data_IF_347072886253
#
_entry.id   IF_347072886253
#
_cell.length_a   1.000
_cell.length_b   1.000
_cell.length_c   1.000
_cell.angle_alpha   90.00
_cell.angle_beta   90.00
_cell.angle_gamma   90.00
#
_symmetry.space_group_name_H-M   'P 1'
#
loop_
_entity.id
_entity.type
_entity.pdbx_description
1 polymer ?
#
# COMPACT_ATOMS: atom_id res chain seq x y z
N UNK A 1 -42.67 -15.10 -39.18
CA UNK A 1 -42.26 -15.79 -38.23
C UNK A 1 -40.56 -15.22 -38.29
N UNK A 2 -40.26 -13.71 -37.16
CA UNK A 2 -38.86 -13.07 -37.01
C UNK A 2 -38.00 -14.25 -36.35
N UNK A 3 -36.80 -14.24 -37.22
CA UNK A 3 -35.19 -15.11 -37.13
C UNK A 3 -35.33 -14.31 -35.38
N UNK A 4 -35.27 -14.64 -34.38
CA UNK A 4 -34.17 -14.13 -33.31
C UNK A 4 -32.72 -14.52 -33.75
N UNK A 5 -32.28 -13.47 -34.24
CA UNK A 5 -30.74 -13.84 -33.83
C UNK A 5 -30.35 -13.78 -32.35
N UNK A 6 -29.30 -14.85 -31.83
CA UNK A 6 -28.56 -14.86 -30.79
C UNK A 6 -27.92 -13.35 -30.77
N UNK A 7 -27.94 -12.48 -29.91
CA UNK A 7 -27.13 -11.80 -29.54
C UNK A 7 -25.69 -12.13 -29.36
N UNK A 8 -24.46 -11.93 -29.55
CA UNK A 8 -23.07 -12.67 -29.81
C UNK A 8 -22.97 -12.04 -28.21
N UNK A 9 -22.08 -12.81 -27.48
CA UNK A 9 -22.06 -12.85 -26.41
C UNK A 9 -20.88 -11.87 -26.37
N UNK A 10 -21.03 -10.23 -25.20
CA UNK A 10 -20.65 -9.39 -25.32
C UNK A 10 -18.92 -9.82 -25.40
N UNK A 11 -17.95 -9.64 -26.09
CA UNK A 11 -16.35 -9.95 -25.92
C UNK A 11 -16.18 -8.96 -24.42
N UNK A 12 -15.67 -9.95 -23.90
CA UNK A 12 -15.53 -9.48 -22.10
C UNK A 12 -14.42 -8.39 -22.65
N UNK A 13 -14.59 -7.40 -21.91
CA UNK A 13 -14.03 -6.30 -21.99
C UNK A 13 -12.77 -5.84 -20.94
N UNK A 14 -12.56 -6.67 -19.76
CA UNK A 14 -11.84 -6.66 -18.64
C UNK A 14 -10.98 -7.89 -18.55
N UNK A 15 -9.86 -8.02 -17.38
CA UNK A 15 -8.53 -8.88 -17.70
C UNK A 15 -8.24 -9.39 -16.14
N UNK A 16 -8.19 -10.06 -15.57
CA UNK A 16 -7.71 -10.39 -14.18
C UNK A 16 -6.81 -11.60 -14.74
N UNK A 17 -5.04 -11.17 -14.22
CA UNK A 17 -4.29 -11.74 -14.72
C UNK A 17 -4.03 -12.81 -15.69
N UNK A 18 -4.37 -11.45 -16.94
CA UNK A 18 -4.32 -12.06 -17.77
C UNK A 18 -5.83 -13.39 -18.80
N UNK A 19 -6.34 -13.36 -17.87
CA UNK A 19 -7.16 -13.84 -18.12
C UNK A 19 -8.76 -13.00 -18.62
N UNK A 20 -9.42 -12.97 -19.94
CA UNK A 20 -10.66 -12.26 -19.88
C UNK A 20 -11.87 -12.61 -19.03
N UNK A 21 -12.52 -11.70 -18.17
CA UNK A 21 -13.59 -12.03 -17.31
C UNK A 21 -14.46 -11.02 -17.57
N UNK A 22 -15.51 -11.34 -16.93
CA UNK A 22 -16.68 -9.96 -17.09
C UNK A 22 -16.70 -9.94 -15.80
N UNK A 23 -17.93 -8.85 -15.80
CA UNK A 23 -18.29 -7.72 -15.19
C UNK A 23 -18.37 -7.98 -13.71
N UNK A 24 -19.19 -9.20 -13.70
CA UNK A 24 -19.82 -9.95 -12.70
C UNK A 24 -18.55 -10.67 -11.62
N UNK A 25 -17.70 -11.20 -12.59
CA UNK A 25 -16.86 -12.25 -12.24
C UNK A 25 -15.43 -11.35 -11.89
N UNK A 26 -15.39 -10.58 -12.70
CA UNK A 26 -14.28 -9.35 -11.67
C UNK A 26 -14.78 -8.56 -10.49
N UNK A 27 -15.90 -8.01 -9.99
CA UNK A 27 -16.37 -7.88 -8.87
C UNK A 27 -16.23 -9.04 -8.01
N UNK A 28 -16.77 -10.17 -8.25
CA UNK A 28 -16.68 -11.59 -6.91
C UNK A 28 -15.14 -11.67 -6.63
N UNK A 29 -14.34 -11.70 -7.84
CA UNK A 29 -12.89 -11.30 -7.38
C UNK A 29 -12.04 -10.88 -6.59
N UNK A 30 -12.57 -9.39 -6.80
CA UNK A 30 -12.62 -8.04 -6.19
C UNK A 30 -12.85 -8.02 -4.68
N UNK A 31 -14.12 -8.71 -4.20
CA UNK A 31 -14.73 -9.30 -2.77
C UNK A 31 -14.20 -10.01 -1.94
N UNK A 32 -13.55 -11.33 -3.09
CA UNK A 32 -13.01 -12.17 -2.35
C UNK A 32 -11.08 -11.62 -1.64
N UNK A 33 -10.67 -11.15 -2.45
CA UNK A 33 -9.41 -10.41 -2.23
C UNK A 33 -9.40 -9.49 -0.71
N UNK A 34 -10.37 -8.94 -0.84
CA UNK A 34 -11.19 -8.07 0.16
C UNK A 34 -11.03 -8.68 1.43
N UNK A 35 -11.27 -9.79 1.32
CA UNK A 35 -11.55 -10.47 2.75
C UNK A 35 -10.57 -11.14 3.08
N UNK A 36 -8.89 -11.02 2.47
CA UNK A 36 -8.30 -11.61 2.94
C UNK A 36 -7.38 -10.04 3.34
N UNK A 37 -7.26 -9.76 4.21
CA UNK A 37 -6.81 -8.37 5.22
C UNK A 37 -5.26 -8.96 5.34
N UNK A 38 -4.79 -10.23 5.72
CA UNK A 38 -3.77 -10.45 6.42
C UNK A 38 -2.41 -10.28 5.38
N UNK A 39 -1.80 -9.16 5.27
CA UNK A 39 -0.54 -8.91 4.36
C UNK A 39 0.67 -9.24 4.71
N UNK A 40 1.85 -9.02 3.90
CA UNK A 40 3.33 -9.12 4.40
C UNK A 40 3.37 -7.74 4.65
N UNK A 41 3.99 -7.31 5.81
CA UNK A 41 4.33 -6.19 6.42
C UNK A 41 6.17 -5.72 6.62
N UNK A 42 6.56 -4.85 6.73
CA UNK A 42 7.94 -4.20 7.09
C UNK A 42 7.66 -3.37 7.88
N UNK A 43 7.91 -2.48 8.77
CA UNK A 43 8.21 -1.73 9.35
C UNK A 43 9.79 -0.83 9.37
N UNK A 44 10.09 0.33 8.75
CA UNK A 44 11.35 1.07 8.33
C UNK A 44 10.56 2.49 8.86
N UNK A 45 12.02 3.13 8.89
CA UNK A 45 12.44 4.71 9.38
C UNK A 45 12.37 5.37 7.76
N UNK A 46 12.01 6.84 7.80
CA UNK A 46 11.65 7.30 6.76
C UNK A 46 13.14 7.60 6.13
N UNK A 47 14.39 7.87 6.19
CA UNK A 47 15.88 7.76 5.91
C UNK A 47 16.13 6.32 5.45
N UNK A 48 15.55 5.13 5.55
CA UNK A 48 16.05 3.71 4.99
C UNK A 48 16.55 3.89 3.56
N UNK A 49 17.45 3.77 3.52
CA UNK A 49 17.61 3.46 2.05
C UNK A 49 17.08 2.71 0.74
N UNK A 50 16.40 1.43 1.30
CA UNK A 50 15.21 0.67 1.04
C UNK A 50 14.14 1.65 -0.21
N UNK A 51 14.21 3.21 0.67
CA UNK A 51 12.79 3.52 0.48
C UNK A 51 13.12 4.59 -0.70
N UNK A 52 14.26 5.18 -0.42
CA UNK A 52 15.09 5.80 -1.57
C UNK A 52 14.49 7.31 -1.40
N UNK A 53 13.59 7.46 -0.27
CA UNK A 53 13.14 9.46 -0.13
C UNK A 53 14.17 10.13 -0.18
N UNK A 54 15.34 9.69 0.18
CA UNK A 54 16.61 10.67 0.22
C UNK A 54 16.88 12.06 1.40
N UNK A 55 15.47 12.15 2.41
CA UNK A 55 15.45 12.93 2.99
C UNK A 55 14.25 13.13 3.66
N UNK A 56 14.62 12.84 5.13
CA UNK A 56 13.67 12.33 6.11
C UNK A 56 12.17 13.78 6.63
N UNK A 57 11.42 13.03 6.75
CA UNK A 57 10.00 13.85 6.63
C UNK A 57 10.03 13.83 8.69
N UNK A 58 9.60 15.34 9.20
CA UNK A 58 9.92 15.23 10.54
C UNK A 58 8.50 15.45 11.28
N UNK A 59 7.67 16.12 10.37
CA UNK A 59 5.94 16.07 11.09
C UNK A 59 5.43 16.33 9.80
N UNK A 60 4.06 16.85 9.93
CA UNK A 60 3.36 17.39 9.17
C UNK A 60 2.93 18.70 10.09
N UNK A 61 3.21 19.81 9.09
CA UNK A 61 3.06 20.94 9.36
C UNK A 61 0.97 21.64 9.69
N UNK A 62 1.09 22.46 10.40
CA UNK A 62 -0.81 22.78 10.50
C UNK A 62 -1.44 22.98 9.03
N UNK A 63 -0.91 23.18 8.21
CA UNK A 63 -0.90 23.20 6.67
C UNK A 63 -1.37 21.92 5.99
N UNK A 64 -0.61 21.25 6.48
CA UNK A 64 -0.68 19.56 5.88
C UNK A 64 0.37 19.58 5.24
N UNK A 65 1.88 20.40 5.33
CA UNK A 65 2.55 20.12 4.51
C UNK A 65 3.93 19.30 5.17
N UNK A 66 4.54 18.72 4.66
CA UNK A 66 5.61 18.23 5.27
C UNK A 66 6.76 18.58 5.29
N UNK A 67 7.53 18.76 6.72
CA UNK A 67 8.29 19.72 7.60
C UNK A 67 10.03 18.23 7.22
N UNK A 68 10.89 18.74 7.19
CA UNK A 68 12.14 17.99 6.74
C UNK A 68 13.58 18.20 7.75
N UNK A 69 14.25 17.54 8.25
CA UNK A 69 14.94 18.29 9.33
C UNK A 69 15.89 16.94 9.27
N UNK A 70 17.43 17.20 9.21
CA UNK A 70 18.57 16.14 9.54
C UNK A 70 18.69 16.02 10.19
N UNK A 71 17.96 16.49 12.10
CA UNK A 71 18.71 16.37 13.51
C UNK A 71 17.32 15.99 14.36
N UNK A 72 16.49 15.51 13.56
CA UNK A 72 15.33 14.97 14.27
C UNK A 72 15.08 13.54 14.33
N UNK A 73 14.38 12.65 15.68
CA UNK A 73 14.36 11.46 15.47
C UNK A 73 13.32 11.04 14.18
N UNK A 74 13.83 9.55 13.78
CA UNK A 74 13.47 9.39 12.77
C UNK A 74 11.79 8.96 12.50
N UNK A 75 11.18 9.15 11.10
CA UNK A 75 9.83 8.95 10.65
C UNK A 75 9.50 7.70 10.64
N UNK A 76 8.20 7.43 11.53
CA UNK A 76 8.18 6.26 11.26
C UNK A 76 7.37 5.53 10.12
N UNK A 77 7.67 4.60 9.09
CA UNK A 77 7.55 3.91 7.88
C UNK A 77 6.75 2.52 8.25
N UNK A 78 5.63 2.09 7.73
CA UNK A 78 5.01 0.98 7.55
C UNK A 78 4.58 1.05 6.40
N UNK A 79 5.26 -0.59 5.97
CA UNK A 79 4.75 -1.46 4.49
C UNK A 79 3.79 -2.60 4.81
N UNK A 80 2.57 -2.16 3.71
CA UNK A 80 1.87 -3.44 3.57
C UNK A 80 1.73 -3.88 2.52
N UNK A 81 2.11 -4.64 2.27
CA UNK A 81 2.35 -5.71 0.73
C UNK A 81 1.27 -6.50 0.89
N UNK A 82 0.50 -6.85 0.12
CA UNK A 82 -0.54 -7.98 -0.30
C UNK A 82 -0.28 -9.23 -0.43
N UNK A 83 -0.73 -9.81 0.01
CA UNK A 83 -0.48 -11.54 -0.03
C UNK A 83 -0.48 -11.99 -1.91
N UNK A 84 -1.88 -11.36 -2.19
CA UNK A 84 -2.62 -11.19 -3.31
C UNK A 84 -2.84 -10.16 -4.30
N UNK A 85 -2.10 -9.58 -4.99
CA UNK A 85 -2.30 -8.58 -5.96
C UNK A 85 -3.09 -8.96 -7.07
N UNK A 86 -4.11 -8.40 -7.65
CA UNK A 86 -5.10 -8.65 -8.55
C UNK A 86 -4.91 -7.31 -9.58
N UNK A 87 -4.00 -7.61 -10.83
CA UNK A 87 -4.00 -6.24 -11.86
C UNK A 87 -5.54 -6.56 -12.84
N UNK A 88 -6.01 -5.62 -13.22
CA UNK A 88 -6.95 -5.28 -13.50
C UNK A 88 -6.28 -3.99 -14.99
N UNK A 89 -7.23 -4.66 -16.20
CA UNK A 89 -6.26 -4.06 -17.41
C UNK A 89 -8.16 -3.58 -18.15
N UNK A 90 -8.66 -1.68 -18.68
CA UNK A 90 -9.65 -1.62 -19.01
C UNK A 90 -8.92 -0.91 -20.50
N UNK A 91 -9.67 -1.36 -21.32
CA UNK A 91 -8.92 -1.03 -22.58
C UNK A 91 -8.80 0.33 -23.28
N UNK A 92 -7.11 -0.05 -23.54
CA UNK A 92 -6.67 1.33 -23.59
C UNK A 92 -5.87 2.23 -22.83
N UNK A 93 -5.95 1.35 -21.53
CA UNK A 93 -5.39 2.02 -20.04
C UNK A 93 -4.13 0.81 -19.92
N UNK A 94 -3.22 1.70 -18.80
CA UNK A 94 -2.43 0.97 -17.98
C UNK A 94 -2.78 -0.51 -17.19
N UNK A 95 -2.36 -1.38 -16.97
CA UNK A 95 -2.52 -2.19 -15.91
C UNK A 95 -2.52 -1.84 -14.53
N UNK A 96 -3.84 -1.52 -13.82
CA UNK A 96 -3.64 -1.03 -11.98
C UNK A 96 -3.99 -2.35 -11.26
N UNK A 97 -3.45 -2.21 -10.11
CA UNK A 97 -3.66 -2.89 -8.64
C UNK A 97 -4.86 -2.49 -8.33
N UNK A 98 -5.88 -3.69 -8.16
CA UNK A 98 -7.60 -3.20 -7.65
C UNK A 98 -7.61 -2.78 -6.17
N UNK A 99 -6.72 -2.97 -5.43
CA UNK A 99 -6.49 -2.49 -3.82
C UNK A 99 -5.86 -1.05 -3.99
N UNK A 100 -4.89 -0.90 -4.45
CA UNK A 100 -3.89 -0.09 -5.04
C UNK A 100 -5.17 1.33 -5.06
N UNK A 101 -6.09 1.01 -6.34
CA UNK A 101 -7.16 1.90 -6.47
C UNK A 101 -8.01 2.14 -5.66
N UNK A 102 -8.63 0.51 -4.73
CA UNK A 102 -9.33 1.20 -3.73
C UNK A 102 -9.22 2.00 -2.48
N UNK A 103 -7.85 1.98 -2.10
CA UNK A 103 -6.85 2.56 -1.27
C UNK A 103 -7.00 4.23 -1.78
N UNK A 104 -6.64 4.46 -3.06
CA UNK A 104 -6.65 5.53 -3.29
C UNK A 104 -8.17 6.61 -3.78
N UNK A 105 -8.86 5.41 -3.98
CA UNK A 105 -10.39 5.77 -3.77
C UNK A 105 -10.92 6.71 -2.62
N UNK A 106 -10.16 5.75 -1.46
CA UNK A 106 -10.40 6.32 -0.38
C UNK A 106 -9.29 7.48 0.65
N UNK A 107 -8.72 8.24 -0.16
CA UNK A 107 -8.23 8.81 0.39
C UNK A 107 -6.85 9.05 0.33
N UNK A 108 -5.86 7.91 0.22
CA UNK A 108 -4.56 7.73 0.32
C UNK A 108 -4.77 7.95 -1.09
N UNK A 109 -2.32 8.80 -1.52
CA UNK A 109 -2.33 8.96 -2.88
C UNK A 109 -1.39 8.17 -3.06
N UNK A 110 -1.77 8.08 -4.88
CA UNK A 110 -0.42 7.50 -5.45
C UNK A 110 1.06 8.28 -5.50
N UNK A 111 1.72 7.18 -4.57
CA UNK A 111 3.30 7.52 -4.71
C UNK A 111 3.98 7.06 -6.19
N UNK A 112 4.41 8.26 -7.31
CA UNK A 112 5.49 8.24 -8.18
C UNK A 112 6.60 8.30 -7.91
N UNK A 113 7.11 9.55 -7.54
CA UNK A 113 8.25 9.78 -7.27
C UNK A 113 8.35 10.66 -5.93
N UNK A 114 9.49 10.47 -5.31
CA UNK A 114 9.64 11.49 -3.79
C UNK A 114 8.44 11.62 -3.04
N UNK A 115 8.57 12.75 -2.13
CA UNK A 115 7.59 12.36 -0.85
C UNK A 115 6.95 13.77 -0.97
N UNK A 116 7.26 14.63 -1.93
CA UNK A 116 6.77 16.17 -1.65
C UNK A 116 5.03 16.30 -1.97
N UNK A 117 4.70 15.02 -2.42
CA UNK A 117 2.91 14.94 -2.92
C UNK A 117 2.25 14.32 -2.10
N UNK A 118 2.92 14.13 -0.53
CA UNK A 118 2.21 13.10 0.13
C UNK A 118 1.72 14.24 1.06
N UNK A 119 0.39 13.79 1.49
CA UNK A 119 -0.16 14.87 2.68
C UNK A 119 -0.59 13.48 3.55
N UNK A 120 -1.48 14.25 4.78
CA UNK A 120 -1.96 13.61 5.55
C UNK A 120 -3.24 12.76 5.20
N UNK A 121 -3.51 11.91 5.17
CA UNK A 121 -4.65 11.11 4.74
C UNK A 121 -5.57 11.15 6.14
N UNK A 122 -7.17 11.48 5.78
CA UNK A 122 -7.79 11.86 6.73
C UNK A 122 -8.80 10.69 6.91
N UNK A 123 -9.19 10.36 8.08
CA UNK A 123 -10.31 8.83 8.49
C UNK A 123 -8.98 7.51 8.34
N UNK A 124 -7.75 7.75 7.34
CA UNK A 124 -7.18 6.74 8.06
C UNK A 124 -6.22 6.62 9.04
N UNK A 125 -6.03 5.41 9.58
CA UNK A 125 -5.75 5.11 11.49
C UNK A 125 -4.69 3.96 10.71
N UNK A 126 -3.89 4.08 10.99
CA UNK A 126 -2.49 2.62 12.04
C UNK A 126 -2.88 2.28 13.14
N UNK A 127 -3.52 1.26 13.73
CA UNK A 127 -3.85 0.67 14.94
C UNK A 127 -2.57 -0.74 15.27
N UNK A 128 -1.84 -0.06 16.41
CA UNK A 128 -1.38 -1.31 17.22
C UNK A 128 -2.67 -2.43 17.64
N UNK A 129 -2.75 -3.31 17.77
CA UNK A 129 -3.39 -4.15 18.41
C UNK A 129 -2.82 -4.98 20.02
N UNK A 130 -3.51 -5.71 20.81
CA UNK A 130 -3.27 -6.30 21.81
C UNK A 130 -2.27 -7.08 22.03
N UNK A 131 -2.44 -7.90 21.00
CA UNK A 131 -1.41 -8.80 20.21
C UNK A 131 -0.08 -8.51 19.19
N UNK A 132 -0.32 -6.90 19.22
CA UNK A 132 0.96 -6.65 18.56
C UNK A 132 1.14 -6.79 17.67
N UNK A 133 0.29 -6.63 16.66
CA UNK A 133 -0.74 -7.10 15.52
C UNK A 133 -1.18 -5.37 14.79
N UNK A 134 -0.58 -5.13 13.75
CA UNK A 134 -1.06 -3.63 13.52
C UNK A 134 -1.98 -3.88 12.07
N UNK A 135 -2.98 -2.99 12.08
CA UNK A 135 -4.22 -2.81 11.27
C UNK A 135 -3.72 -1.60 10.67
N UNK A 136 -4.04 -1.65 9.35
CA UNK A 136 -4.59 -0.06 8.85
C UNK A 136 -6.01 -0.03 8.20
N UNK A 137 -6.36 0.69 8.88
CA UNK A 137 -7.94 1.04 8.68
C UNK A 137 -8.04 1.80 7.76
N UNK A 138 -9.51 1.87 7.07
CA UNK A 138 -10.09 2.97 6.35
C UNK A 138 -10.53 4.01 6.56
N UNK A 139 -11.14 4.90 6.38
CA UNK A 139 -12.29 5.96 6.31
C UNK A 139 -13.56 5.38 7.05
N UNK A 140 -14.03 4.29 6.94
CA UNK A 140 -15.73 3.87 6.90
C UNK A 140 -15.22 2.67 8.29
N UNK A 141 -13.81 2.92 8.87
CA UNK A 141 -13.27 2.32 10.14
C UNK A 141 -13.13 0.47 9.94
N UNK A 142 -13.39 0.35 8.47
CA UNK A 142 -12.62 -0.96 8.07
C UNK A 142 -11.33 -1.48 8.22
N UNK A 143 -11.06 -2.58 8.63
CA UNK A 143 -9.68 -3.43 8.42
C UNK A 143 -9.56 -3.40 7.15
N UNK A 144 -8.20 -2.73 6.17
CA UNK A 144 -7.94 -2.28 5.36
C UNK A 144 -7.19 -3.64 4.76
N UNK A 145 -6.15 -3.48 5.93
CA UNK A 145 -4.75 -4.31 5.59
C UNK A 145 -4.42 -4.99 7.01
N UNK A 146 -4.04 -5.76 7.60
CA UNK A 146 -3.33 -6.34 8.85
C UNK A 146 -1.67 -6.99 8.38
N UNK A 147 -0.96 -6.94 9.50
CA UNK A 147 1.01 -7.38 9.42
C UNK A 147 0.74 -7.84 10.59
N UNK A 148 1.42 -8.71 10.70
CA UNK A 148 2.38 -9.55 11.93
C UNK A 148 3.59 -9.68 11.76
N UNK A 149 4.61 -8.28 12.39
CA UNK A 149 6.11 -7.94 12.44
C UNK A 149 6.61 -8.13 13.79
N UNK A 150 8.23 -8.01 13.50
CA UNK A 150 8.61 -7.77 14.73
C UNK A 150 8.59 -6.16 15.74
N UNK A 151 7.96 -5.64 16.17
CA UNK A 151 7.49 -4.33 16.90
C UNK A 151 8.93 -4.00 17.53
N UNK A 152 10.09 -3.18 16.64
CA UNK A 152 11.07 -2.30 17.22
C UNK A 152 10.73 -1.10 18.50
N UNK A 153 11.35 -1.57 19.79
CA UNK A 153 10.85 -0.56 20.63
C UNK A 153 10.99 0.57 20.33
N UNK A 154 12.13 1.62 19.71
CA UNK A 154 12.42 2.32 18.92
C UNK A 154 11.54 2.67 17.61
N UNK A 155 10.75 2.15 16.78
CA UNK A 155 10.04 2.38 15.72
C UNK A 155 8.52 2.88 16.71
N UNK A 156 8.30 2.36 17.50
CA UNK A 156 7.01 2.11 18.50
C UNK A 156 7.03 4.05 19.35
N UNK A 157 8.38 3.94 19.76
CA UNK A 157 8.65 5.16 20.57
C UNK A 157 8.45 6.41 19.02
N UNK A 158 9.08 6.37 17.98
CA UNK A 158 8.82 7.36 16.92
C UNK A 158 7.28 7.24 16.86
N UNK A 159 6.49 6.79 16.88
CA UNK A 159 5.06 6.09 16.23
C UNK A 159 4.46 6.82 17.22
N UNK A 160 4.30 6.88 18.65
CA UNK A 160 3.93 7.41 19.78
C UNK A 160 4.11 9.53 19.44
N UNK A 161 5.38 9.48 19.32
CA UNK A 161 6.28 10.77 19.33
C UNK A 161 5.22 11.34 18.73
N UNK A 162 5.79 11.02 16.90
CA UNK A 162 4.91 11.74 16.37
C UNK A 162 3.35 11.64 15.66
N UNK A 163 2.76 10.59 16.75
CA UNK A 163 1.21 9.98 16.54
C UNK A 163 1.27 10.23 15.01
N UNK A 164 1.25 9.81 14.36
CA UNK A 164 1.90 9.67 12.60
C UNK A 164 2.73 8.51 12.36
N UNK A 165 2.03 7.53 11.04
CA UNK A 165 2.62 6.97 10.45
C UNK A 165 3.28 6.88 9.02
N UNK A 166 4.18 6.89 8.54
CA UNK A 166 3.68 7.09 6.67
C UNK A 166 4.04 5.39 6.26
N UNK A 167 2.24 5.32 5.61
CA UNK A 167 2.17 4.04 5.34
C UNK A 167 2.08 3.98 3.71
N UNK A 168 2.57 2.79 3.43
CA UNK A 168 3.10 2.27 2.02
C UNK A 168 2.08 1.33 1.77
N UNK A 169 1.17 1.12 0.93
CA UNK A 169 0.56 0.04 0.45
C UNK A 169 0.28 -0.55 -1.08
N UNK A 170 0.62 -1.74 -1.07
CA UNK A 170 0.25 -2.45 -2.89
C UNK A 170 1.58 -3.70 -2.89
N UNK A 171 1.50 -3.90 -3.84
CA UNK A 171 2.45 -4.89 -4.61
C UNK A 171 3.96 -4.80 -4.76
N UNK A 172 4.91 -5.38 -4.27
CA UNK A 172 6.53 -5.45 -4.66
C UNK A 172 7.06 -3.60 -4.33
N UNK A 173 6.61 -3.67 -2.53
CA UNK A 173 7.11 -3.02 -1.50
C UNK A 173 8.48 -3.33 -0.92
N UNK A 174 9.19 -4.62 -1.48
CA UNK A 174 10.51 -5.51 -1.00
C UNK A 174 10.22 -5.57 0.06
N UNK A 175 8.90 -5.97 0.31
CA UNK A 175 8.97 -6.87 1.75
C UNK A 175 9.20 -7.95 1.86
N UNK A 176 8.50 -8.83 0.90
CA UNK A 176 8.89 -10.08 0.63
C UNK A 176 10.03 -10.79 -0.21
N UNK A 177 10.48 -11.69 0.24
CA UNK A 177 11.59 -12.24 -0.02
C UNK A 177 10.58 -12.80 -1.34
N UNK A 178 11.81 -12.67 -2.63
CA UNK A 178 11.16 -13.03 -4.05
C UNK A 178 12.00 -14.91 -3.81
N UNK A 179 10.88 -15.33 -4.83
CA UNK A 179 10.64 -17.37 -4.30
C UNK A 179 12.15 -17.66 -5.64
N UNK A 180 13.33 -16.90 -6.25
CA UNK A 180 14.39 -17.36 -6.88
C UNK A 180 15.31 -16.68 -6.01
N UNK A 181 15.45 -16.21 -4.65
CA UNK A 181 16.22 -15.33 -3.89
C UNK A 181 16.06 -15.84 -1.81
N UNK A 182 17.65 -16.10 -1.73
CA UNK A 182 18.24 -16.38 -0.67
C UNK A 182 17.93 -15.13 0.44
N UNK A 183 17.71 -14.88 1.47
CA UNK A 183 17.83 -13.49 2.17
C UNK A 183 19.14 -12.79 2.43
N UNK A 184 20.02 -13.68 2.13
CA UNK A 184 21.38 -13.08 2.15
C UNK A 184 21.84 -12.17 0.56
N UNK A 185 20.84 -12.44 0.13
CA UNK A 185 21.20 -11.98 -1.43
C UNK A 185 20.27 -11.31 -1.82
N UNK A 186 19.31 -10.89 -1.06
CA UNK A 186 18.13 -9.74 -1.31
C UNK A 186 18.43 -8.67 -0.56
N UNK A 187 18.84 -7.88 -0.73
CA UNK A 187 19.62 -6.33 -0.37
C UNK A 187 19.14 -5.11 -0.63
N UNK A 188 19.67 -4.30 -0.04
CA UNK A 188 18.48 -2.95 0.28
C UNK A 188 18.49 -2.03 -0.52
N UNK A 189 19.40 -2.47 -1.77
CA UNK A 189 19.38 -1.79 -3.24
C UNK A 189 18.48 -2.56 -4.40
N UNK A 190 18.04 -3.91 -3.69
CA UNK A 190 17.33 -4.82 -4.69
C UNK A 190 15.69 -4.14 -4.29
N UNK A 191 15.48 -4.33 -2.46
CA UNK A 191 14.27 -3.48 -2.34
C UNK A 191 13.72 -2.16 -3.19
N UNK A 192 15.04 -1.49 -3.09
CA UNK A 192 14.92 -0.23 -3.72
C UNK A 192 14.43 0.09 -5.01
N UNK A 193 15.04 -1.01 -5.68
CA UNK A 193 14.77 -1.19 -7.12
C UNK A 193 13.04 -1.17 -7.43
N UNK A 194 12.80 -2.45 -6.45
CA UNK A 194 11.78 -3.20 -6.54
C UNK A 194 10.30 -1.68 -6.26
N UNK A 195 10.50 -0.92 -4.99
CA UNK A 195 10.16 0.32 -4.49
C UNK A 195 9.73 0.89 -5.60
N UNK A 196 10.78 1.26 -6.44
CA UNK A 196 10.67 1.98 -7.15
C UNK A 196 10.42 1.90 -8.97
N UNK A 197 10.08 0.56 -9.33
CA UNK A 197 9.70 0.09 -10.19
C UNK A 197 8.07 -0.01 -9.68
N UNK A 198 7.45 -0.57 -8.97
CA UNK A 198 6.45 -0.33 -8.38
C UNK A 198 5.44 1.18 -8.49
N UNK A 199 6.53 2.00 -7.92
CA UNK A 199 6.41 3.26 -7.85
C UNK A 199 6.07 3.80 -9.26
N UNK A 200 6.51 3.29 -9.78
CA UNK A 200 6.91 4.16 -11.28
C UNK A 200 6.01 3.42 -12.17
N UNK A 201 5.29 2.13 -12.27
CA UNK A 201 3.76 1.84 -12.77
C UNK A 201 2.59 2.54 -11.70
N UNK A 202 2.82 3.08 -10.58
CA UNK A 202 1.83 3.44 -10.14
C UNK A 202 1.31 2.43 -9.05
N UNK A 203 1.69 1.48 -8.90
CA UNK A 203 1.28 0.37 -8.06
C UNK A 203 1.74 0.86 -6.07
N UNK A 204 1.81 1.81 -5.66
CA UNK A 204 1.89 2.31 -4.55
C UNK A 204 0.93 3.18 -4.09
N UNK A 205 0.02 2.82 -3.34
CA UNK A 205 -0.84 4.23 -2.43
C UNK A 205 0.28 4.62 -1.28
N UNK A 206 0.13 5.79 -0.89
CA UNK A 206 0.82 6.19 0.77
C UNK A 206 0.19 7.42 1.04
N UNK A 207 0.48 7.25 2.07
CA UNK A 207 -0.36 8.60 3.00
C UNK A 207 0.60 8.81 4.33
N UNK A 208 0.28 9.90 5.17
CA UNK A 208 0.58 9.74 6.14
C UNK A 208 -0.63 9.96 7.64
N UNK A 209 -0.89 8.74 8.13
CA UNK A 209 -2.21 8.05 9.05
C UNK A 209 -2.14 8.31 10.38
N UNK A 210 -2.87 8.40 11.20
CA UNK A 210 -2.59 8.25 12.70
C UNK A 210 -2.56 7.35 13.28
N UNK A 211 -1.70 7.29 14.08
CA UNK A 211 -1.17 6.19 14.42
C UNK A 211 -1.96 5.74 16.31
N UNK A 212 -2.86 4.71 16.39
CA UNK A 212 -3.13 4.53 17.68
C UNK A 212 -3.34 2.86 18.42
N UNK A 213 -2.59 3.72 19.66
CA UNK A 213 -1.66 2.60 20.19
C UNK A 213 -2.89 1.81 21.01
N UNK A 214 -3.63 0.52 20.46
CA UNK A 214 -4.16 0.18 21.60
C UNK A 214 -4.28 -1.23 22.69
N UNK A 215 -2.69 -1.13 23.11
CA UNK A 215 -2.51 -1.77 23.89
C UNK A 215 -2.35 -1.49 25.42
#
# INVERSE_FOLDING_TARGET
>A
MGRFKEKKPRRSRFHIDDRPVDEAEMMAHAAQISDTVDDHGLLLFMDDEALGFGRVATGVAADGTIETSDEEEPFPVALFEPARAMMSQAPGQDPREIQVEGAIMSGLRRLPRGIADLRESPGWQLHRLTDERLELRSPDGGVYSRITVPLDPAWISSALHHRSVLCLYGPQLGVRLPPDRRPDQYTAADRLAEIRTARGRGLVAAGFVAFHNNR
#
